data_IF_105503736224
#
_entry.id   IF_105503736224
#
_cell.length_a   1.000
_cell.length_b   1.000
_cell.length_c   1.000
_cell.angle_alpha   90.00
_cell.angle_beta   90.00
_cell.angle_gamma   90.00
#
_symmetry.space_group_name_H-M   'P 1'
#
loop_
_entity.id
_entity.type
_entity.pdbx_description
1 polymer ?
#
# COMPACT_ATOMS: atom_id res chain seq x y z
N UNK A 1 0.11 -42.49 -7.99
CA UNK A 1 -0.77 -41.37 -8.15
C UNK A 1 0.09 -39.97 -7.38
N UNK A 2 0.38 -40.74 -6.01
CA UNK A 2 1.45 -39.27 -4.65
C UNK A 2 2.43 -38.91 -5.78
N UNK A 3 3.19 -39.46 -6.57
CA UNK A 3 4.35 -38.80 -7.56
C UNK A 3 3.80 -37.57 -8.37
N UNK A 4 2.36 -37.85 -8.74
CA UNK A 4 2.21 -37.02 -9.79
C UNK A 4 1.86 -35.67 -9.33
N UNK A 5 0.90 -35.43 -8.39
CA UNK A 5 0.35 -34.85 -7.40
C UNK A 5 1.67 -33.33 -7.10
N UNK A 6 2.36 -34.21 -6.48
CA UNK A 6 3.95 -33.65 -5.92
C UNK A 6 4.58 -33.04 -7.17
N UNK A 7 4.56 -33.31 -8.02
CA UNK A 7 5.31 -33.09 -9.72
C UNK A 7 3.99 -31.84 -10.00
N UNK A 8 2.53 -31.68 -9.95
CA UNK A 8 2.03 -30.62 -10.28
C UNK A 8 2.33 -29.70 -9.37
N UNK A 9 2.11 -29.94 -8.05
CA UNK A 9 2.26 -28.91 -7.14
C UNK A 9 3.67 -28.15 -7.18
N UNK A 10 4.91 -28.67 -7.50
CA UNK A 10 6.06 -27.85 -7.28
C UNK A 10 5.91 -27.28 -8.70
N UNK A 11 5.28 -27.51 -10.04
CA UNK A 11 5.24 -26.94 -11.32
C UNK A 11 4.32 -25.59 -11.21
N UNK A 12 3.78 -25.49 -10.39
CA UNK A 12 2.27 -24.26 -9.82
C UNK A 12 3.52 -23.46 -8.97
N UNK A 13 4.34 -24.30 -8.43
CA UNK A 13 5.36 -23.89 -7.07
C UNK A 13 6.25 -22.68 -8.31
N UNK A 14 6.84 -23.25 -9.56
CA UNK A 14 7.82 -22.60 -10.06
C UNK A 14 7.90 -21.93 -11.44
N UNK A 15 6.34 -21.89 -11.65
CA UNK A 15 5.21 -21.15 -12.33
C UNK A 15 4.94 -19.63 -11.81
N UNK A 16 5.29 -19.42 -10.45
CA UNK A 16 4.43 -18.19 -10.10
C UNK A 16 6.08 -17.36 -10.33
N UNK A 17 5.59 -16.83 -11.33
CA UNK A 17 6.43 -14.86 -11.71
C UNK A 17 5.89 -14.13 -10.75
N UNK A 18 7.14 -13.44 -10.32
CA UNK A 18 6.45 -12.55 -9.26
C UNK A 18 5.63 -11.38 -10.09
N UNK A 19 4.31 -11.33 -9.65
CA UNK A 19 3.40 -10.01 -9.60
C UNK A 19 4.46 -9.07 -10.60
N UNK A 20 4.11 -8.71 -11.87
CA UNK A 20 4.65 -7.07 -12.20
C UNK A 20 3.96 -6.25 -11.39
N UNK A 21 4.31 -4.58 -11.53
CA UNK A 21 4.20 -3.74 -10.94
C UNK A 21 2.12 -3.40 -11.44
N UNK A 22 1.90 -3.36 -12.49
CA UNK A 22 0.53 -3.45 -12.64
C UNK A 22 -0.46 -4.54 -12.53
N UNK A 23 0.30 -5.94 -12.40
CA UNK A 23 -0.66 -7.01 -11.97
C UNK A 23 -0.76 -7.09 -10.56
N UNK A 24 0.53 -6.10 -9.58
CA UNK A 24 -0.12 -5.91 -8.48
C UNK A 24 -0.59 -5.20 -8.12
N UNK A 25 -0.67 -3.76 -8.66
CA UNK A 25 -1.85 -2.63 -8.70
C UNK A 25 -3.39 -2.80 -8.70
N UNK A 26 -3.54 -4.03 -9.94
CA UNK A 26 -4.62 -4.18 -10.21
C UNK A 26 -5.54 -5.21 -9.28
N UNK A 27 -4.69 -6.28 -8.88
CA UNK A 27 -5.04 -7.21 -7.65
C UNK A 27 -5.35 -6.17 -7.06
N UNK A 28 -4.30 -5.12 -6.03
CA UNK A 28 -4.86 -4.04 -4.81
C UNK A 28 -6.11 -3.21 -5.12
N UNK A 29 -5.91 -2.69 -6.52
CA UNK A 29 -7.44 -1.94 -6.69
C UNK A 29 -8.29 -2.34 -7.42
N UNK A 30 -8.32 -3.93 -7.27
CA UNK A 30 -9.64 -4.63 -7.32
C UNK A 30 -10.72 -4.85 -5.90
N UNK A 31 -9.47 -5.06 -4.75
CA UNK A 31 -10.14 -5.03 -3.69
C UNK A 31 -11.91 -4.02 -3.40
N UNK A 32 -12.82 -4.27 -2.58
CA UNK A 32 -13.89 -3.39 -2.35
C UNK A 32 -13.23 -2.26 -1.57
N UNK A 33 -13.58 -1.22 -1.33
CA UNK A 33 -13.18 -0.67 -0.73
C UNK A 33 -13.28 -0.40 0.64
N UNK A 34 -14.56 -0.91 0.94
CA UNK A 34 -14.48 -0.64 2.64
C UNK A 34 -13.43 -2.18 3.18
N UNK A 35 -12.84 -2.68 2.70
CA UNK A 35 -11.99 -3.88 3.09
C UNK A 35 -10.40 -2.96 2.86
N UNK A 36 -9.85 -2.61 1.71
CA UNK A 36 -9.16 -2.02 1.69
C UNK A 36 -9.10 -0.69 2.32
N UNK A 37 -9.98 -0.05 2.75
CA UNK A 37 -9.90 1.06 3.90
C UNK A 37 -9.47 0.87 5.39
N UNK A 38 -10.06 -0.63 5.49
CA UNK A 38 -10.13 -0.77 7.03
C UNK A 38 -8.62 -1.85 6.75
N UNK A 39 -8.11 -2.39 5.73
CA UNK A 39 -6.85 -2.64 5.79
C UNK A 39 -5.85 -1.38 6.65
N UNK A 40 -6.05 -0.62 5.00
CA UNK A 40 -5.21 0.62 5.32
C UNK A 40 -4.97 1.10 6.62
N UNK A 41 -6.17 1.81 6.96
CA UNK A 41 -6.29 2.39 8.67
C UNK A 41 -5.48 1.56 9.74
N UNK A 42 -6.28 0.31 9.79
CA UNK A 42 -5.79 -0.42 10.23
C UNK A 42 -3.84 -0.87 10.57
N UNK A 43 -3.28 -1.01 9.18
CA UNK A 43 -2.31 -0.82 9.14
C UNK A 43 -1.17 0.50 9.27
N UNK A 44 -1.64 1.58 9.11
CA UNK A 44 -0.92 2.68 9.26
C UNK A 44 -1.04 2.97 10.75
N UNK A 45 -2.16 2.74 11.14
CA UNK A 45 -2.34 3.12 12.61
C UNK A 45 -1.29 2.60 13.99
N UNK A 46 -1.01 0.62 13.18
CA UNK A 46 -0.73 0.11 14.05
C UNK A 46 1.04 -0.06 13.76
N UNK A 47 1.54 0.62 12.48
CA UNK A 47 2.84 1.08 12.13
C UNK A 47 3.91 1.85 13.17
N UNK A 48 4.75 2.32 12.53
CA UNK A 48 5.73 3.67 13.25
C UNK A 48 5.29 4.70 12.87
N UNK A 49 6.15 5.53 13.90
CA UNK A 49 5.64 6.94 13.24
C UNK A 49 5.97 7.35 12.20
N UNK A 50 7.06 6.99 11.37
CA UNK A 50 7.32 7.17 10.28
C UNK A 50 6.15 7.13 9.19
N UNK A 51 5.74 5.86 8.93
CA UNK A 51 4.75 5.54 8.53
C UNK A 51 3.30 6.42 8.49
N UNK A 52 3.02 6.26 10.02
CA UNK A 52 1.91 7.43 10.32
C UNK A 52 2.10 9.05 9.53
N UNK A 53 3.24 8.96 10.04
CA UNK A 53 3.15 10.88 9.19
C UNK A 53 3.54 10.46 7.77
N UNK A 54 4.10 10.08 6.71
CA UNK A 54 3.81 9.78 5.77
C UNK A 54 2.57 9.24 5.07
N UNK A 55 1.86 8.58 5.49
CA UNK A 55 0.64 8.68 5.28
C UNK A 55 -0.02 10.01 5.71
N UNK A 56 -0.27 10.66 6.57
CA UNK A 56 -0.76 11.70 6.96
C UNK A 56 -0.06 13.04 5.99
N UNK A 57 0.92 12.91 5.20
CA UNK A 57 1.83 13.50 4.05
C UNK A 57 1.02 13.15 2.94
N UNK A 58 0.66 12.38 2.91
CA UNK A 58 0.22 11.79 1.26
C UNK A 58 -0.66 11.93 1.45
N UNK A 59 -1.81 12.19 2.51
CA UNK A 59 -3.20 12.34 2.94
C UNK A 59 -3.36 13.94 2.27
N UNK A 60 -2.71 14.64 2.97
CA UNK A 60 -2.58 16.31 2.72
C UNK A 60 -2.33 16.52 1.42
N UNK A 61 -1.15 15.83 0.63
CA UNK A 61 -1.11 16.33 -0.56
C UNK A 61 -2.39 15.49 -1.63
N UNK A 62 -2.70 14.85 -1.92
CA UNK A 62 -4.04 13.91 -2.56
C UNK A 62 -4.99 14.97 -2.41
N UNK A 63 -5.67 15.31 -0.75
CA UNK A 63 -6.53 15.92 -0.22
C UNK A 63 -6.63 17.18 -0.98
N UNK A 64 -6.03 17.95 -0.86
CA UNK A 64 -5.61 19.25 -1.33
C UNK A 64 -5.80 19.17 -3.10
N UNK A 65 -6.15 18.44 -3.70
CA UNK A 65 -6.14 18.54 -5.18
C UNK A 65 -7.33 17.42 -5.82
N UNK A 66 -7.87 16.45 -4.73
CA UNK A 66 -8.64 15.71 -5.54
C UNK A 66 -9.83 15.27 -4.71
N UNK A 67 -10.02 16.49 -3.43
CA UNK A 67 -10.89 15.67 -2.48
C UNK A 67 -10.97 14.16 -2.08
N UNK A 68 -11.06 13.99 -0.81
CA UNK A 68 -10.85 13.01 0.22
C UNK A 68 -11.32 12.82 1.66
N UNK A 69 -12.03 11.62 1.67
CA UNK A 69 -12.79 11.69 3.25
C UNK A 69 -11.36 10.83 4.46
N UNK A 70 -10.47 10.80 3.84
CA UNK A 70 -9.25 10.66 4.77
C UNK A 70 -8.04 9.65 4.29
N UNK A 71 -7.24 9.35 4.72
CA UNK A 71 -5.89 8.96 4.91
C UNK A 71 -5.81 7.85 3.37
N UNK A 72 -6.56 6.40 3.99
CA UNK A 72 -7.07 5.54 3.46
C UNK A 72 -7.41 5.76 2.00
N UNK A 73 -8.35 6.86 1.64
CA UNK A 73 -8.74 6.97 0.50
C UNK A 73 -7.69 7.81 -0.77
N UNK A 74 -7.38 8.76 0.30
CA UNK A 74 -6.29 9.42 -0.62
C UNK A 74 -5.08 8.22 -0.38
N UNK A 75 -4.59 7.54 0.01
CA UNK A 75 -4.01 6.16 -0.28
C UNK A 75 -4.47 5.60 -1.41
N UNK A 76 -5.86 4.88 -1.59
CA UNK A 76 -6.50 4.66 -2.75
C UNK A 76 -6.15 5.08 -4.05
N UNK A 77 -6.78 6.30 -3.86
CA UNK A 77 -6.57 7.19 -4.96
C UNK A 77 -5.18 7.30 -5.75
N UNK A 78 -3.88 7.83 -4.87
CA UNK A 78 -2.92 8.09 -5.34
C UNK A 78 -2.00 6.16 -6.22
N UNK A 79 -2.73 5.19 -5.34
CA UNK A 79 -2.46 3.99 -5.87
C UNK A 79 -2.68 3.35 -7.00
N UNK A 80 -4.26 3.68 -7.44
CA UNK A 80 -4.93 3.30 -7.77
C UNK A 80 -5.74 3.98 -9.22
N UNK A 81 -5.37 5.29 -9.14
CA UNK A 81 -5.85 6.08 -10.66
C UNK A 81 -4.76 6.78 -11.19
N UNK A 82 -4.12 6.66 -12.53
CA UNK A 82 -2.90 6.93 -13.16
C UNK A 82 -2.78 8.06 -12.65
N UNK A 83 -4.28 9.16 -13.14
CA UNK A 83 -4.18 10.47 -13.01
C UNK A 83 -3.56 11.24 -11.89
N UNK A 84 -3.97 10.75 -10.63
CA UNK A 84 -3.77 11.05 -9.18
C UNK A 84 -1.73 10.60 -8.81
N UNK A 85 -1.60 9.35 -9.65
CA UNK A 85 -0.49 9.16 -9.52
C UNK A 85 0.73 9.64 -10.08
N UNK A 86 0.26 10.41 -11.34
CA UNK A 86 1.35 11.06 -11.99
C UNK A 86 1.41 12.15 -12.02
N UNK A 87 0.26 12.75 -11.17
CA UNK A 87 -0.22 14.35 -10.83
C UNK A 87 1.19 15.23 -10.12
N UNK A 88 1.60 16.46 -11.13
CA UNK A 88 3.27 16.27 -11.01
C UNK A 88 2.21 17.27 -9.59
N UNK A 89 1.65 18.21 -9.33
CA UNK A 89 1.18 18.81 -8.30
C UNK A 89 1.18 17.73 -7.29
N UNK A 90 0.94 16.84 -6.83
CA UNK A 90 0.46 15.82 -5.82
C UNK A 90 2.52 15.28 -5.51
N UNK A 91 3.03 15.33 -6.47
CA UNK A 91 4.27 14.71 -6.80
C UNK A 91 4.82 16.50 -5.73
N UNK A 92 4.89 17.65 -6.52
CA UNK A 92 5.27 18.84 -5.92
C UNK A 92 5.27 18.66 -4.13
N UNK A 93 3.70 18.71 -4.36
CA UNK A 93 3.66 18.61 -2.73
C UNK A 93 4.34 17.43 -1.78
N UNK A 94 4.35 16.41 -2.26
CA UNK A 94 5.04 15.02 -1.56
C UNK A 94 6.37 15.54 -1.65
N UNK A 95 7.17 16.07 -2.17
CA UNK A 95 8.68 16.73 -2.53
C UNK A 95 8.91 17.64 -1.24
N UNK A 96 7.78 18.89 -1.31
CA UNK A 96 7.91 19.63 -0.33
C UNK A 96 7.70 19.36 1.28
N UNK A 97 6.74 18.49 1.56
CA UNK A 97 6.47 17.64 2.73
C UNK A 97 7.62 17.02 2.86
N UNK A 98 8.11 16.25 2.67
CA UNK A 98 9.21 15.44 2.92
C UNK A 98 10.38 15.24 3.79
N UNK A 99 10.45 16.91 4.09
CA UNK A 99 11.01 17.80 5.04
C UNK A 99 10.27 17.65 6.26
N UNK A 100 9.57 17.40 6.63
CA UNK A 100 8.72 16.90 7.40
C UNK A 100 8.53 15.06 8.44
N UNK A 101 9.42 14.96 7.41
CA UNK A 101 8.85 13.39 7.45
C UNK A 101 10.36 12.77 7.72
N UNK A 102 11.01 12.15 8.70
CA UNK A 102 12.32 11.47 9.40
C UNK A 102 12.89 10.65 7.98
N UNK A 103 14.42 10.30 8.22
CA UNK A 103 14.27 8.97 7.15
C UNK A 103 13.72 7.68 7.40
N UNK A 104 13.35 6.88 6.97
CA UNK A 104 12.95 5.15 7.00
C UNK A 104 14.14 4.76 7.28
N UNK A 105 13.78 3.53 8.92
CA UNK A 105 14.90 2.81 8.63
C UNK A 105 14.58 1.67 8.75
N UNK A 106 15.47 0.45 8.79
CA UNK A 106 15.15 -0.76 8.98
C UNK A 106 14.05 -1.25 9.71
N UNK A 107 14.19 -0.60 10.83
CA UNK A 107 13.14 -1.24 11.94
C UNK A 107 11.52 -0.13 11.45
N UNK A 108 11.43 0.56 11.10
CA UNK A 108 10.03 1.12 10.41
C UNK A 108 9.51 0.24 9.23
N UNK A 109 10.18 -0.49 8.61
CA UNK A 109 9.85 -1.26 7.64
C UNK A 109 9.20 -2.30 7.87
N UNK A 110 10.27 -3.19 8.81
CA UNK A 110 9.52 -4.35 9.55
C UNK A 110 8.35 -4.11 10.29
N UNK A 111 8.21 -3.08 10.90
CA UNK A 111 7.27 -2.53 12.22
C UNK A 111 5.79 -2.22 10.60
N UNK A 112 5.94 -1.99 9.89
CA UNK A 112 4.89 -2.12 8.51
C UNK A 112 4.50 -2.94 8.24
N UNK A 113 5.57 -3.78 7.67
CA UNK A 113 4.99 -5.41 7.06
C UNK A 113 4.32 -6.16 8.20
N UNK A 114 4.99 -5.97 9.80
CA UNK A 114 4.29 -6.92 10.78
C UNK A 114 3.00 -6.69 11.15
N UNK A 115 2.77 -5.14 10.92
CA UNK A 115 1.00 -4.45 10.89
C UNK A 115 0.28 -4.48 9.81
N UNK A 116 0.67 -4.89 8.68
CA UNK A 116 -0.07 -4.94 7.65
C UNK A 116 -0.31 -6.80 7.49
N UNK A 117 0.81 -7.83 7.96
CA UNK A 117 0.14 -9.27 8.47
C UNK A 117 -0.81 -9.41 9.12
N UNK A 118 -0.82 -8.18 10.78
CA UNK A 118 -1.75 -8.32 11.48
C UNK A 118 -3.23 -8.02 10.78
N UNK A 119 -3.28 -7.17 10.25
CA UNK A 119 -4.24 -6.53 10.42
C UNK A 119 -4.97 -6.77 8.61
N UNK A 120 -4.11 -8.02 7.69
CA UNK A 120 -4.63 -8.97 7.15
C UNK A 120 -5.77 -9.61 7.43
N UNK A 121 -5.24 -10.63 8.86
CA UNK A 121 -5.98 -11.23 9.91
C UNK A 121 -6.78 -10.82 10.65
N UNK A 122 -6.52 -9.71 11.23
CA UNK A 122 -7.62 -9.32 12.05
C UNK A 122 -7.48 -7.79 12.60
N UNK A 123 -7.63 -7.61 11.17
CA UNK A 123 -7.98 -5.35 10.76
C UNK A 123 -9.72 -5.36 10.74
#
# INVERSE_FOLDING_TARGET
MKALELLCLLAIIWGVEAFTKEEFQNFACSFPSEFSHRLIDCTVGRSSTYVQKTGELLDRCVDKFYETEGQAESFLLFLCRDDVFDSEDVHNCLQEGIEDVDDPTEEDLEMFIDAAKYCLIYG
#
